data_IF_363977114437
#
_entry.id   IF_363977114437
#
_cell.length_a   1.000
_cell.length_b   1.000
_cell.length_c   1.000
_cell.angle_alpha   90.00
_cell.angle_beta   90.00
_cell.angle_gamma   90.00
#
_symmetry.space_group_name_H-M   'P 1'
#
loop_
_entity.id
_entity.type
_entity.pdbx_description
1 polymer ?
#
# COMPACT_ATOMS: atom_id res chain seq x y z
N UNK A 1 -13.09 -1.79 16.83
CA UNK A 1 -11.99 -1.30 16.29
C UNK A 1 -11.00 -2.02 16.92
N UNK A 2 -10.18 -2.85 16.52
CA UNK A 2 -8.93 -3.95 17.17
C UNK A 2 -7.61 -4.10 16.17
N UNK A 3 -6.90 -4.82 17.17
CA UNK A 3 -5.67 -5.07 16.01
C UNK A 3 -5.22 -6.20 16.89
N UNK A 4 -4.70 -7.24 16.73
CA UNK A 4 -4.04 -8.08 16.77
C UNK A 4 -2.52 -7.72 17.95
N UNK A 5 -2.86 -8.37 18.96
CA UNK A 5 -1.07 -7.96 20.13
C UNK A 5 -0.24 -8.51 19.10
N UNK A 6 -0.20 -9.48 17.86
CA UNK A 6 1.00 -10.24 16.75
C UNK A 6 0.95 -8.71 15.87
N UNK A 7 -0.20 -8.40 15.55
CA UNK A 7 0.13 -6.71 14.64
C UNK A 7 0.50 -5.66 15.24
N UNK A 8 0.47 -5.64 16.68
CA UNK A 8 1.01 -4.59 17.59
C UNK A 8 2.58 -4.66 17.78
N UNK A 9 3.38 -5.98 17.74
CA UNK A 9 4.62 -6.22 17.80
C UNK A 9 5.06 -6.09 17.04
N UNK A 10 4.78 -5.54 15.29
CA UNK A 10 5.26 -5.24 14.28
C UNK A 10 5.50 -3.86 13.95
N UNK A 11 4.83 -2.95 14.88
CA UNK A 11 4.90 -1.42 14.98
C UNK A 11 6.46 -0.92 15.38
N UNK A 12 6.48 0.13 14.58
CA UNK A 12 8.11 0.60 14.88
C UNK A 12 8.25 0.80 16.50
N UNK A 13 7.74 1.42 17.07
CA UNK A 13 7.98 1.47 18.89
C UNK A 13 7.98 -0.15 19.63
N UNK A 14 7.40 -1.35 19.03
CA UNK A 14 8.09 -2.52 19.47
C UNK A 14 8.85 -2.96 18.46
N UNK A 15 9.88 -2.21 17.79
CA UNK A 15 11.23 -2.66 17.81
C UNK A 15 12.00 -3.43 18.54
N UNK A 16 12.66 -4.29 18.91
CA UNK A 16 13.19 -5.20 19.69
C UNK A 16 12.37 -5.61 21.27
N UNK A 17 11.08 -5.74 21.22
CA UNK A 17 10.32 -6.09 22.23
C UNK A 17 10.18 -7.90 22.22
N UNK A 18 10.73 -8.18 23.63
CA UNK A 18 10.73 -9.29 23.90
C UNK A 18 9.06 -10.38 24.69
N UNK A 19 9.28 -10.63 23.74
CA UNK A 19 8.06 -12.19 24.45
C UNK A 19 8.20 -12.58 25.75
N UNK A 20 7.85 -12.24 26.77
CA UNK A 20 8.34 -13.04 27.82
C UNK A 20 7.61 -14.14 28.49
N UNK A 21 6.14 -13.80 28.48
CA UNK A 21 5.17 -15.11 28.02
C UNK A 21 3.88 -15.17 27.61
N UNK A 22 3.08 -16.10 27.68
CA UNK A 22 2.40 -16.16 26.95
C UNK A 22 2.23 -16.00 25.16
N UNK A 23 3.17 -16.85 24.40
CA UNK A 23 2.92 -16.17 22.88
C UNK A 23 1.91 -17.10 22.64
N UNK A 24 1.51 -17.74 22.88
CA UNK A 24 0.31 -18.27 22.23
C UNK A 24 -0.84 -17.21 22.17
N UNK A 25 -1.19 -16.63 22.70
CA UNK A 25 -2.00 -15.44 22.36
C UNK A 25 -2.01 -14.07 22.10
N UNK A 26 -1.04 -14.44 21.08
CA UNK A 26 -0.96 -12.86 20.44
C UNK A 26 -1.97 -12.61 19.64
N UNK A 27 -2.95 -13.44 19.10
CA UNK A 27 -4.05 -13.03 18.26
C UNK A 27 -5.04 -12.51 19.38
N UNK A 28 -4.91 -12.06 20.87
CA UNK A 28 -5.93 -11.24 21.29
C UNK A 28 -6.29 -9.98 20.83
N UNK A 29 -7.29 -9.78 20.85
CA UNK A 29 -8.02 -8.47 20.19
C UNK A 29 -7.61 -7.04 21.09
N UNK A 30 -6.72 -6.14 20.79
CA UNK A 30 -6.17 -4.94 21.15
C UNK A 30 -7.29 -3.97 20.63
N UNK A 31 -8.28 -3.35 21.71
CA UNK A 31 -9.20 -2.53 21.01
C UNK A 31 -8.69 -1.61 21.79
N UNK A 32 -7.56 -0.90 22.87
CA UNK A 32 -7.25 0.48 22.95
C UNK A 32 -6.05 0.13 24.20
N UNK A 33 -5.19 0.98 24.25
CA UNK A 33 -3.96 1.20 24.57
C UNK A 33 -4.45 1.55 26.21
N UNK A 34 -4.26 1.26 27.31
CA UNK A 34 -4.40 1.92 29.01
C UNK A 34 -3.22 1.79 29.71
N UNK A 35 -2.96 2.92 30.26
CA UNK A 35 -1.40 3.32 30.90
C UNK A 35 -1.71 2.81 32.61
N UNK A 36 -1.07 2.34 33.25
CA UNK A 36 -1.25 1.87 34.60
C UNK A 36 0.06 1.53 35.73
N UNK A 37 0.30 2.80 36.49
CA UNK A 37 1.63 2.80 37.48
C UNK A 37 1.66 1.70 38.59
N UNK A 38 0.09 1.70 38.80
CA UNK A 38 -0.50 1.44 40.25
C UNK A 38 -1.12 0.15 39.89
N UNK A 39 -0.72 -1.19 40.03
CA UNK A 39 -2.06 -2.07 40.38
C UNK A 39 -3.07 -1.54 41.25
N UNK A 40 -4.07 -1.68 41.07
CA UNK A 40 -5.30 -1.23 41.88
C UNK A 40 -5.05 -1.93 43.08
N UNK A 41 -5.27 -1.26 44.69
CA UNK A 41 -4.88 -1.94 45.86
C UNK A 41 -6.35 -1.57 46.61
N UNK A 42 -7.33 -2.18 47.31
CA UNK A 42 -7.18 -3.64 47.23
C UNK A 42 -7.29 -3.79 45.97
N UNK A 43 -6.95 -5.59 45.92
CA UNK A 43 -7.00 -6.08 44.83
C UNK A 43 -8.84 -6.58 44.81
N UNK A 44 -9.64 -5.69 45.23
CA UNK A 44 -10.82 -6.35 45.24
C UNK A 44 -11.66 -5.92 43.61
N UNK A 45 -11.60 -7.46 43.05
CA UNK A 45 -12.29 -7.64 41.96
C UNK A 45 -13.53 -6.97 41.58
N UNK A 46 -14.28 -7.41 43.51
CA UNK A 46 -15.73 -6.71 42.80
C UNK A 46 -15.59 -4.95 43.19
N UNK A 47 -14.69 -4.18 43.45
CA UNK A 47 -14.89 -3.12 43.01
C UNK A 47 -13.68 -2.34 42.25
N UNK A 48 -12.93 -2.78 41.80
CA UNK A 48 -11.97 -2.91 41.04
C UNK A 48 -12.98 -2.80 39.39
N UNK A 49 -13.02 -1.96 38.47
CA UNK A 49 -13.35 -1.53 36.43
C UNK A 49 -14.89 -1.69 37.25
N UNK A 50 -15.94 -1.70 38.57
CA UNK A 50 -17.29 -2.03 38.27
C UNK A 50 -18.29 -0.14 38.41
N UNK A 51 -17.09 0.09 39.57
CA UNK A 51 -17.74 2.19 39.50
C UNK A 51 -16.66 3.13 38.69
N UNK A 52 -15.61 2.60 38.29
CA UNK A 52 -15.09 3.13 37.99
C UNK A 52 -14.24 2.04 36.35
N UNK A 53 -14.45 3.37 35.10
CA UNK A 53 -14.40 3.05 34.00
C UNK A 53 -13.05 2.72 33.65
N UNK A 54 -12.38 1.91 34.21
CA UNK A 54 -10.31 1.69 33.80
C UNK A 54 -9.97 0.88 33.86
N UNK A 55 -11.08 -0.43 33.27
CA UNK A 55 -10.70 -1.64 32.58
C UNK A 55 -12.14 -2.01 31.68
N UNK A 56 -11.39 -2.43 30.52
CA UNK A 56 -12.34 -2.78 29.83
C UNK A 56 -12.04 -3.80 28.84
N UNK A 57 -12.70 -4.43 28.08
CA UNK A 57 -12.55 -5.66 27.17
C UNK A 57 -11.44 -5.17 26.01
N UNK A 58 -10.79 -5.69 25.78
CA UNK A 58 -9.45 -5.45 25.05
C UNK A 58 -8.47 -4.47 25.59
N UNK A 59 -8.20 -4.27 26.32
CA UNK A 59 -7.13 -3.05 27.39
C UNK A 59 -5.92 -3.75 26.82
N UNK A 60 -4.94 -3.06 26.61
CA UNK A 60 -3.33 -3.48 26.33
C UNK A 60 -2.82 -2.61 27.42
N UNK A 61 -2.23 -3.30 28.52
CA UNK A 61 -1.86 -2.29 29.68
C UNK A 61 0.18 -1.90 29.00
N UNK A 62 0.11 -0.62 29.68
CA UNK A 62 1.63 -0.29 29.40
C UNK A 62 1.87 0.25 30.97
N UNK A 63 3.29 -0.36 31.49
CA UNK A 63 3.48 0.27 33.38
C UNK A 63 5.23 -0.12 32.54
N UNK A 64 5.24 0.53 34.13
CA UNK A 64 6.91 0.51 34.50
C UNK A 64 6.79 -0.60 35.53
N UNK A 65 6.19 -0.87 36.19
CA UNK A 65 5.44 -1.22 37.19
C UNK A 65 6.09 -0.76 38.61
N UNK A 66 6.31 0.40 38.46
CA UNK A 66 7.23 1.20 39.85
C UNK A 66 6.41 0.66 40.95
N UNK A 67 4.88 0.81 40.90
CA UNK A 67 4.38 0.59 42.40
C UNK A 67 5.05 -0.66 43.01
N UNK A 68 5.05 -1.95 42.12
CA UNK A 68 5.88 -2.92 43.04
C UNK A 68 6.90 -3.31 42.52
N UNK A 69 7.84 -2.06 42.43
CA UNK A 69 9.37 -2.43 42.29
C UNK A 69 10.12 -3.17 43.19
N UNK A 70 9.27 -3.57 44.53
CA UNK A 70 9.93 -3.63 45.67
C UNK A 70 9.31 -4.88 45.95
N UNK A 71 8.37 -5.41 45.73
CA UNK A 71 6.89 -6.10 45.65
C UNK A 71 6.92 -7.10 44.78
N UNK A 72 7.64 -7.91 43.64
CA UNK A 72 7.68 -8.11 42.67
C UNK A 72 6.59 -9.37 43.18
N UNK A 73 5.93 -10.26 44.42
CA UNK A 73 5.01 -11.01 44.59
C UNK A 73 3.89 -10.89 44.13
N UNK A 74 3.53 -9.25 43.89
CA UNK A 74 2.22 -8.88 43.43
C UNK A 74 1.92 -8.62 42.47
N UNK A 75 2.75 -9.03 41.21
CA UNK A 75 3.20 -9.40 39.91
C UNK A 75 2.11 -10.06 39.33
N UNK A 76 2.42 -11.24 40.10
CA UNK A 76 1.47 -12.27 40.12
C UNK A 76 -0.24 -11.94 39.70
N UNK A 77 -0.65 -11.90 41.24
CA UNK A 77 -1.93 -10.98 40.97
C UNK A 77 -2.45 -10.15 40.49
N UNK A 78 -1.80 -8.73 40.12
CA UNK A 78 -1.59 -7.93 39.12
C UNK A 78 -2.02 -8.77 37.73
N UNK A 79 -1.59 -9.41 36.99
CA UNK A 79 -2.15 -10.56 35.63
C UNK A 79 -2.98 -11.11 36.09
N UNK A 80 -3.04 -11.80 36.98
CA UNK A 80 -4.46 -12.40 37.35
C UNK A 80 -5.56 -11.35 37.02
N UNK A 81 -5.59 -9.72 37.77
CA UNK A 81 -6.92 -8.91 37.55
C UNK A 81 -6.95 -8.80 35.93
N UNK A 82 -5.82 -8.30 35.40
CA UNK A 82 -6.08 -7.91 34.47
C UNK A 82 -6.63 -9.29 33.41
N UNK A 83 -6.07 -10.04 33.42
CA UNK A 83 -6.89 -11.10 32.91
C UNK A 83 -8.33 -11.16 32.77
N UNK A 84 -8.72 -11.10 34.09
CA UNK A 84 -10.11 -11.45 34.45
C UNK A 84 -11.10 -10.36 33.61
N UNK A 85 -10.02 -9.29 33.64
CA UNK A 85 -10.98 -8.12 32.31
C UNK A 85 -10.59 -8.34 31.53
N UNK A 86 -10.17 -9.45 30.54
CA UNK A 86 -9.92 -9.53 29.54
C UNK A 86 -9.42 -8.78 28.76
N UNK A 87 -8.11 -8.05 29.39
CA UNK A 87 -7.18 -7.53 28.46
C UNK A 87 -6.58 -7.89 27.75
N UNK A 88 -5.59 -7.59 26.73
CA UNK A 88 -5.25 -8.42 25.48
C UNK A 88 -3.99 -8.83 25.67
N UNK A 89 -3.15 -7.76 26.72
CA UNK A 89 -1.93 -8.13 27.22
C UNK A 89 -1.19 -7.13 28.22
N UNK A 90 -0.21 -7.97 28.51
CA UNK A 90 0.96 -6.62 29.02
C UNK A 90 2.16 -6.46 28.67
N UNK A 91 2.41 -4.92 28.42
CA UNK A 91 3.88 -4.32 28.18
C UNK A 91 4.56 -3.84 29.41
N UNK A 92 5.49 -4.24 30.13
CA UNK A 92 6.54 -3.87 31.02
C UNK A 92 7.54 -3.26 30.19
N UNK A 93 7.57 -2.21 30.65
CA UNK A 93 8.76 -1.36 30.36
C UNK A 93 9.99 -1.61 30.91
N UNK A 94 11.80 -2.14 30.73
CA UNK A 94 12.74 -2.54 31.56
C UNK A 94 13.37 -1.76 32.11
N UNK A 95 12.66 -0.38 32.94
CA UNK A 95 13.11 0.48 33.48
C UNK A 95 13.34 -0.34 35.34
N UNK A 96 12.54 -1.17 35.35
CA UNK A 96 12.89 -1.57 36.88
C UNK A 96 12.67 -3.13 36.37
N UNK A 97 11.99 -3.73 36.13
CA UNK A 97 12.31 -5.21 35.38
C UNK A 97 13.11 -5.69 34.97
N UNK A 98 13.60 -6.91 34.71
CA UNK A 98 14.38 -7.05 33.53
C UNK A 98 14.13 -8.66 33.18
N UNK A 99 13.35 -9.20 34.24
CA UNK A 99 12.83 -10.43 33.91
C UNK A 99 11.48 -10.15 34.94
N UNK A 100 10.83 -11.45 34.66
CA UNK A 100 9.74 -11.75 35.50
C UNK A 100 10.02 -13.04 36.08
N UNK A 101 9.00 -13.26 37.60
CA UNK A 101 9.12 -14.49 38.06
C UNK A 101 8.49 -15.29 37.31
N UNK A 102 8.99 -16.81 37.59
CA UNK A 102 8.60 -18.22 36.89
C UNK A 102 7.27 -18.20 36.86
N UNK A 103 6.88 -17.95 38.53
CA UNK A 103 5.30 -18.19 38.96
C UNK A 103 4.21 -17.35 37.66
N UNK A 104 4.72 -16.53 37.59
CA UNK A 104 4.25 -15.29 36.73
C UNK A 104 4.13 -16.01 35.14
N UNK A 105 5.36 -16.28 34.71
CA UNK A 105 5.63 -16.78 33.26
C UNK A 105 4.62 -18.15 33.26
N UNK A 106 5.04 -18.93 33.90
CA UNK A 106 3.73 -20.17 34.25
C UNK A 106 2.18 -20.15 34.30
N UNK A 107 1.75 -19.06 34.99
CA UNK A 107 0.34 -18.53 34.87
C UNK A 107 -0.38 -17.87 33.50
N UNK A 108 1.02 -17.06 33.04
CA UNK A 108 0.63 -16.33 31.64
C UNK A 108 0.88 -17.23 30.57
N UNK A 109 1.63 -18.62 30.34
CA UNK A 109 1.67 -19.56 29.67
C UNK A 109 0.25 -20.52 29.58
N UNK A 110 -0.25 -20.49 30.60
CA UNK A 110 -1.45 -21.57 31.16
C UNK A 110 -2.62 -20.99 30.18
N UNK A 111 -2.61 -19.07 30.33
CA UNK A 111 -3.74 -18.73 30.02
C UNK A 111 -3.59 -17.86 28.84
N UNK A 112 -2.44 -18.33 27.99
CA UNK A 112 -2.17 -17.40 27.12
C UNK A 112 -2.34 -15.98 27.34
N UNK A 113 -1.61 -15.43 27.95
CA UNK A 113 -1.97 -14.10 28.50
C UNK A 113 -0.25 -13.38 27.93
N UNK A 114 -0.38 -12.77 26.89
CA UNK A 114 0.74 -12.12 26.50
C UNK A 114 1.39 -10.93 27.67
N UNK A 115 2.92 -11.50 27.86
CA UNK A 115 3.84 -10.63 28.81
C UNK A 115 5.10 -9.90 27.47
N UNK A 116 4.58 -8.84 27.22
CA UNK A 116 5.75 -8.38 26.51
C UNK A 116 6.76 -7.58 27.30
N UNK A 117 7.89 -7.43 26.61
CA UNK A 117 9.00 -6.37 27.36
C UNK A 117 9.52 -5.36 25.93
N UNK A 118 9.97 -4.33 26.51
CA UNK A 118 10.45 -2.93 26.00
C UNK A 118 11.48 -2.08 26.12
N UNK A 119 12.08 -2.04 25.41
CA UNK A 119 13.44 -1.08 26.30
C UNK A 119 13.41 0.25 26.56
N UNK A 120 13.52 0.56 27.78
CA UNK A 120 13.59 1.65 28.79
C UNK A 120 13.52 2.98 27.88
N UNK A 121 14.44 3.09 26.66
CA UNK A 121 14.53 3.93 26.02
C UNK A 121 13.85 4.26 25.13
N UNK A 122 12.39 3.24 24.89
CA UNK A 122 11.16 3.56 23.99
C UNK A 122 10.35 4.46 25.36
N UNK A 123 9.58 5.61 24.54
CA UNK A 123 8.32 6.36 25.19
C UNK A 123 7.49 6.20 25.45
N UNK A 124 6.35 6.10 26.43
CA UNK A 124 4.74 5.70 26.45
C UNK A 124 4.51 6.44 25.17
N UNK A 125 4.55 7.94 24.88
CA UNK A 125 4.08 8.37 24.10
C UNK A 125 3.86 7.64 22.43
N UNK A 126 4.91 7.07 22.32
CA UNK A 126 5.40 6.24 20.79
C UNK A 126 4.39 5.03 20.67
N UNK A 127 4.66 4.45 21.87
CA UNK A 127 3.57 3.27 22.31
C UNK A 127 2.22 3.20 21.74
N UNK A 128 1.65 4.60 23.09
CA UNK A 128 0.14 4.89 22.40
C UNK A 128 0.08 5.09 21.45
N UNK A 129 1.11 6.05 20.54
CA UNK A 129 0.57 6.68 19.44
C UNK A 129 0.62 5.74 18.37
N UNK A 130 1.56 4.95 18.49
CA UNK A 130 1.57 3.94 17.41
C UNK A 130 0.70 2.97 17.06
N UNK A 131 0.33 2.06 18.04
CA UNK A 131 -1.20 1.60 18.37
C UNK A 131 -2.20 1.83 18.14
N UNK A 132 -2.73 3.14 18.80
CA UNK A 132 -3.69 3.76 18.80
C UNK A 132 -3.66 3.81 17.05
N UNK A 133 -3.26 4.93 16.46
CA UNK A 133 -2.90 4.73 15.08
C UNK A 133 -3.98 3.53 13.91
N UNK A 134 -2.91 2.28 14.75
CA UNK A 134 -2.85 0.94 14.13
C UNK A 134 -4.82 0.41 14.33
N UNK A 135 -5.08 0.41 15.29
CA UNK A 135 -6.22 0.52 15.72
C UNK A 135 -7.50 1.06 15.13
N UNK A 136 -7.26 2.35 14.99
CA UNK A 136 -8.12 3.78 14.24
C UNK A 136 -8.18 3.39 12.53
N UNK A 137 -7.00 2.64 11.78
CA UNK A 137 -6.59 2.33 11.07
C UNK A 137 -7.38 0.90 10.33
N UNK A 138 -7.61 0.23 11.75
CA UNK A 138 -8.20 -1.58 11.43
C UNK A 138 -9.67 -1.24 10.53
N UNK A 139 -10.42 -0.19 11.17
CA UNK A 139 -12.19 -0.40 10.87
C UNK A 139 -12.33 0.83 9.44
N UNK A 140 -11.33 1.85 9.57
CA UNK A 140 -11.61 2.51 8.41
C UNK A 140 -11.29 2.10 6.94
N UNK A 141 -10.52 1.03 6.78
CA UNK A 141 -10.18 0.90 5.70
C UNK A 141 -11.30 -0.10 4.98
N UNK A 142 -11.98 -0.59 6.02
CA UNK A 142 -13.29 -1.41 5.03
C UNK A 142 -13.99 -0.82 4.65
N UNK A 143 -14.70 0.61 5.29
CA UNK A 143 -15.61 0.97 5.23
C UNK A 143 -15.31 2.12 3.99
N UNK A 144 -14.20 2.47 4.17
CA UNK A 144 -13.91 3.39 2.98
C UNK A 144 -13.50 2.51 1.69
N UNK A 145 -13.18 1.46 1.61
CA UNK A 145 -13.20 0.44 0.38
C UNK A 145 -14.31 0.23 0.09
N UNK A 146 -15.16 -0.11 0.78
CA UNK A 146 -16.73 0.02 0.16
C UNK A 146 -16.92 1.08 0.14
N UNK A 147 -17.32 2.46 0.23
CA UNK A 147 -17.46 3.73 0.02
C UNK A 147 -16.76 4.38 -0.92
N UNK A 148 -15.78 3.79 -1.69
CA UNK A 148 -14.67 4.03 -2.97
C UNK A 148 -15.24 2.98 -4.27
N UNK A 149 -15.88 1.76 -3.60
CA UNK A 149 -16.64 0.82 -4.51
C UNK A 149 -17.90 1.39 -4.84
N UNK A 150 -18.54 2.12 -3.59
CA UNK A 150 -19.83 3.06 -4.38
C UNK A 150 -19.33 3.88 -4.88
N UNK A 151 -18.65 4.48 -4.94
CA UNK A 151 -18.23 5.69 -6.08
C UNK A 151 -17.71 4.92 -7.39
N UNK A 152 -17.32 4.67 -7.10
CA UNK A 152 -16.42 3.66 -8.78
C UNK A 152 -17.90 3.23 -9.59
N UNK A 153 -18.72 2.82 -8.53
CA UNK A 153 -20.13 2.17 -9.19
C UNK A 153 -21.12 3.28 -9.25
N UNK A 154 -21.19 4.50 -8.85
CA UNK A 154 -22.30 5.84 -8.74
C UNK A 154 -22.12 6.64 -10.74
N UNK A 155 -23.10 6.96 -10.63
CA UNK A 155 -22.88 7.76 -12.13
C UNK A 155 -23.42 9.11 -12.30
N UNK A 156 -24.22 9.81 -10.34
CA UNK A 156 -24.66 10.59 -10.31
C UNK A 156 -23.38 11.65 -9.26
N UNK A 157 -23.26 12.58 -9.90
CA UNK A 157 -22.17 13.74 -9.55
C UNK A 157 -22.35 14.03 -7.94
N UNK A 158 -23.80 14.43 -7.42
CA UNK A 158 -23.95 14.88 -6.60
C UNK A 158 -23.79 13.77 -5.37
N UNK A 159 -24.31 12.49 -5.42
CA UNK A 159 -23.59 11.44 -5.07
C UNK A 159 -22.39 10.94 -4.49
N UNK A 160 -21.80 11.20 -5.70
CA UNK A 160 -20.28 11.13 -5.58
C UNK A 160 -19.84 12.01 -4.66
N UNK A 161 -20.25 13.50 -4.65
CA UNK A 161 -19.26 14.30 -3.64
C UNK A 161 -20.07 14.32 -2.25
N UNK A 162 -21.37 13.68 -2.04
CA UNK A 162 -21.51 13.00 -0.72
C UNK A 162 -20.86 12.03 0.09
N UNK A 163 -20.99 10.83 -1.08
CA UNK A 163 -19.58 9.81 -0.58
C UNK A 163 -18.12 10.40 -0.24
N UNK A 164 -17.67 11.20 -1.34
CA UNK A 164 -16.56 12.00 -0.96
C UNK A 164 -16.27 12.33 0.39
N UNK A 165 -17.09 13.35 0.57
CA UNK A 165 -17.12 13.79 2.16
C UNK A 165 -17.77 12.49 2.97
N UNK A 166 -18.43 11.74 3.01
CA UNK A 166 -18.29 10.53 3.67
C UNK A 166 -16.91 9.56 3.94
N UNK A 167 -16.04 10.10 3.03
CA UNK A 167 -14.96 9.10 3.05
C UNK A 167 -14.01 10.27 3.80
N UNK A 168 -14.16 11.22 3.51
CA UNK A 168 -13.21 12.31 4.07
C UNK A 168 -13.89 14.10 4.29
N UNK A 169 -14.16 14.20 5.40
CA UNK A 169 -15.26 15.53 5.71
C UNK A 169 -14.63 16.45 5.79
N UNK A 170 -12.79 16.69 5.20
CA UNK A 170 -11.92 17.64 5.30
C UNK A 170 -11.90 17.72 3.62
N UNK A 171 -12.08 16.95 2.51
CA UNK A 171 -11.37 17.72 1.48
C UNK A 171 -12.35 18.72 0.96
N UNK A 172 -11.19 19.12 -0.10
CA UNK A 172 -11.85 20.01 -0.81
C UNK A 172 -11.90 19.83 -2.23
N UNK A 173 -12.62 21.43 -3.39
CA UNK A 173 -12.78 20.45 -4.22
C UNK A 173 -11.92 19.88 -5.48
N UNK A 174 -10.70 20.86 -5.62
CA UNK A 174 -9.89 20.66 -6.40
C UNK A 174 -9.16 19.43 -5.95
N UNK A 175 -9.23 18.51 -7.00
CA UNK A 175 -8.51 17.11 -6.11
C UNK A 175 -7.60 16.60 -7.20
N UNK A 176 -6.65 15.91 -6.84
CA UNK A 176 -5.66 14.44 -7.69
C UNK A 176 -5.76 13.26 -6.83
N UNK A 177 -5.95 12.40 -7.68
CA UNK A 177 -5.64 10.85 -6.97
C UNK A 177 -4.06 10.25 -7.70
N UNK A 178 -3.53 9.68 -6.84
CA UNK A 178 -2.58 9.09 -6.55
C UNK A 178 -2.66 7.62 -6.33
N UNK A 179 -2.62 6.73 -7.23
CA UNK A 179 -2.25 5.11 -7.04
C UNK A 179 -1.00 4.23 -6.67
N UNK A 180 -0.68 4.34 -5.50
CA UNK A 180 0.20 3.39 -5.40
C UNK A 180 -0.05 2.08 -5.14
N UNK A 181 1.24 1.01 -6.17
CA UNK A 181 1.11 -0.34 -6.52
C UNK A 181 2.25 -0.94 -5.74
N UNK A 182 2.23 -1.69 -4.90
CA UNK A 182 3.25 -2.22 -3.86
C UNK A 182 3.76 -3.97 -4.28
N UNK A 183 4.96 -4.19 -4.60
CA UNK A 183 4.88 -5.43 -5.09
C UNK A 183 5.29 -6.58 -4.02
N UNK A 184 4.90 -7.55 -3.08
CA UNK A 184 5.56 -7.76 -2.22
C UNK A 184 5.70 -7.20 -0.99
N UNK A 185 4.95 -6.83 0.06
CA UNK A 185 5.08 -6.15 0.99
C UNK A 185 3.88 -6.69 1.88
N UNK A 186 4.34 -6.54 3.24
CA UNK A 186 3.94 -6.53 4.84
C UNK A 186 2.92 -6.01 5.01
N UNK A 187 1.48 -6.54 5.44
CA UNK A 187 0.45 -5.24 5.64
C UNK A 187 0.61 -4.45 7.01
N UNK A 188 1.86 -5.10 7.74
CA UNK A 188 2.31 -3.54 8.54
C UNK A 188 2.98 -2.75 8.14
N UNK A 189 3.63 -2.71 6.96
CA UNK A 189 4.73 -1.73 6.27
C UNK A 189 3.67 -0.82 5.78
N UNK A 190 2.16 -1.53 4.90
CA UNK A 190 1.44 -0.54 4.37
C UNK A 190 0.83 -0.09 5.16
N UNK A 191 0.20 -0.54 6.31
CA UNK A 191 -0.38 0.39 7.18
C UNK A 191 0.43 1.06 7.57
N UNK A 192 1.46 1.13 7.87
CA UNK A 192 2.67 2.90 8.33
C UNK A 192 2.20 3.49 7.80
N UNK A 193 2.83 3.48 6.29
CA UNK A 193 2.90 4.38 4.76
C UNK A 193 1.78 4.74 4.65
N UNK A 194 1.03 4.49 5.00
CA UNK A 194 -0.82 5.19 5.30
C UNK A 194 -0.81 6.17 6.50
N UNK A 195 -0.31 5.49 7.82
CA UNK A 195 -0.26 6.27 8.50
C UNK A 195 0.28 7.60 8.28
N UNK A 196 1.64 7.45 7.75
CA UNK A 196 2.42 8.60 7.55
C UNK A 196 1.87 9.19 6.55
N UNK A 197 1.34 8.79 5.56
CA UNK A 197 0.68 10.26 4.28
C UNK A 197 -0.16 10.46 5.20
N UNK A 198 -1.21 10.31 5.45
CA UNK A 198 -2.57 10.94 6.26
C UNK A 198 -2.20 12.02 7.30
N UNK A 199 -0.53 12.19 7.97
CA UNK A 199 -0.06 13.36 8.80
C UNK A 199 0.34 14.54 7.44
N UNK A 200 0.25 14.29 6.65
CA UNK A 200 0.59 15.38 5.30
C UNK A 200 -0.89 15.71 5.42
N UNK A 201 -0.66 17.79 5.57
CA UNK A 201 -1.92 18.10 4.88
C UNK A 201 -2.62 18.34 4.07
N UNK A 202 -3.29 17.69 3.79
CA UNK A 202 -4.51 18.11 2.29
C UNK A 202 -4.18 16.35 1.94
N UNK A 203 -3.94 15.48 2.76
CA UNK A 203 -3.90 14.09 1.97
C UNK A 203 -4.53 12.80 3.21
N UNK A 204 -5.53 12.44 1.79
CA UNK A 204 -5.97 11.40 2.19
C UNK A 204 -5.44 10.10 1.79
N UNK A 205 -5.18 9.32 2.58
CA UNK A 205 -4.25 7.75 2.21
C UNK A 205 -5.35 6.47 2.59
N UNK A 206 -5.77 5.50 2.27
CA UNK A 206 -6.37 4.11 2.19
C UNK A 206 -5.96 3.27 1.55
N UNK A 207 -5.53 1.62 1.82
CA UNK A 207 -5.65 0.74 1.43
C UNK A 207 -7.19 0.54 0.67
N UNK A 208 -6.73 0.17 -0.77
CA UNK A 208 -7.83 0.03 -2.18
C UNK A 208 -7.23 -1.34 -2.54
N UNK A 209 -7.44 -3.05 -1.96
CA UNK A 209 -7.35 -3.95 -2.00
C UNK A 209 -5.75 -4.05 -2.43
N UNK A 210 -5.11 -4.45 -3.30
CA UNK A 210 -3.62 -4.81 -3.28
C UNK A 210 -2.73 -3.05 -3.75
N UNK A 211 -3.60 -1.95 -3.67
CA UNK A 211 -3.07 -0.73 -4.17
C UNK A 211 -3.54 0.00 -2.48
N UNK A 212 -2.71 1.60 -3.26
CA UNK A 212 -2.78 2.47 -1.75
C UNK A 212 -3.63 3.73 -2.57
N UNK A 213 -4.25 4.26 -2.57
CA UNK A 213 -5.23 5.52 -2.80
C UNK A 213 -4.92 6.62 -1.89
N UNK A 214 -4.38 7.59 -2.71
CA UNK A 214 -3.97 8.97 -2.53
C UNK A 214 -4.33 10.20 -2.65
N UNK A 215 -5.52 10.22 -2.13
CA UNK A 215 -6.50 11.60 -2.34
C UNK A 215 -5.63 12.52 -1.77
N UNK A 216 -5.57 13.74 -2.83
CA UNK A 216 -5.09 15.04 -2.23
C UNK A 216 -5.85 16.44 -3.09
N UNK A 217 -6.56 16.97 -2.10
CA UNK A 217 -7.56 17.64 -2.38
C UNK A 217 -7.17 19.31 -1.49
N UNK A 218 -7.17 20.28 -2.32
CA UNK A 218 -6.83 21.82 -2.03
C UNK A 218 -7.81 22.86 -2.53
N UNK A 219 -7.90 23.89 -1.63
CA UNK A 219 -8.70 24.96 -1.71
C UNK A 219 -8.54 25.68 -3.20
N UNK A 220 -6.78 25.56 -3.67
CA UNK A 220 -6.61 26.24 -5.02
C UNK A 220 -6.95 25.54 -5.53
N UNK A 221 -6.69 25.71 -7.19
CA UNK A 221 -6.34 24.92 -8.54
C UNK A 221 -4.98 23.96 -7.90
N UNK A 222 -5.06 22.89 -8.17
CA UNK A 222 -4.15 22.08 -8.50
C UNK A 222 -2.78 22.16 -9.64
N UNK A 223 -1.78 22.80 -9.26
CA UNK A 223 -0.81 23.06 -10.86
C UNK A 223 0.04 21.87 -10.99
N UNK A 224 0.67 21.74 -11.86
CA UNK A 224 1.82 20.49 -12.28
C UNK A 224 2.89 20.85 -11.63
N UNK A 225 3.25 22.17 -11.29
CA UNK A 225 4.47 22.42 -10.08
C UNK A 225 3.98 21.49 -8.25
N UNK A 226 2.57 21.47 -8.20
CA UNK A 226 1.92 21.27 -6.97
C UNK A 226 1.96 19.76 -7.02
N UNK A 227 1.69 19.09 -8.29
CA UNK A 227 2.03 17.70 -8.38
C UNK A 227 3.34 17.07 -8.64
N UNK A 228 4.31 17.95 -9.21
CA UNK A 228 5.55 17.91 -8.76
C UNK A 228 6.00 17.28 -7.46
N UNK A 229 6.22 18.77 -7.02
CA UNK A 229 6.12 18.65 -5.17
C UNK A 229 6.00 17.36 -4.75
N UNK A 230 4.40 17.14 -4.80
CA UNK A 230 3.84 15.81 -4.45
C UNK A 230 4.44 14.66 -4.66
N UNK A 231 4.45 14.67 -5.86
CA UNK A 231 5.54 13.42 -6.58
C UNK A 231 6.54 13.15 -5.67
N UNK A 232 7.42 13.68 -5.49
CA UNK A 232 8.68 14.27 -4.64
C UNK A 232 8.35 13.56 -3.33
N UNK A 233 7.88 14.14 -2.81
CA UNK A 233 7.43 13.71 -1.20
C UNK A 233 6.70 12.48 -0.97
N UNK A 234 5.83 11.70 -2.03
CA UNK A 234 5.53 10.92 -1.63
C UNK A 234 6.50 9.37 -1.97
N UNK A 235 7.39 9.80 -3.12
CA UNK A 235 8.99 9.23 -3.38
C UNK A 235 9.51 8.69 -2.27
N UNK A 236 9.83 10.02 -1.57
CA UNK A 236 10.69 9.92 -0.24
C UNK A 236 9.95 9.25 0.94
N UNK A 237 8.84 9.26 0.76
CA UNK A 237 8.35 8.35 1.74
C UNK A 237 8.27 6.92 1.32
N UNK A 238 7.70 6.67 0.18
CA UNK A 238 7.65 5.33 -0.38
C UNK A 238 9.00 4.69 -0.33
N UNK A 239 10.24 4.82 -1.02
CA UNK A 239 11.29 4.21 -1.04
C UNK A 239 11.92 3.82 0.27
N UNK A 240 11.26 5.21 1.25
CA UNK A 240 12.47 4.48 2.55
C UNK A 240 11.79 3.13 3.06
N UNK A 241 10.30 3.05 2.44
CA UNK A 241 9.43 1.63 3.07
C UNK A 241 9.19 0.35 2.37
N UNK A 242 9.46 0.56 1.00
CA UNK A 242 9.25 -0.25 -0.38
C UNK A 242 10.71 0.02 -1.46
N UNK A 243 11.34 -1.18 -2.04
CA UNK A 243 11.90 -1.40 -2.91
C UNK A 243 11.70 -1.52 -4.19
N UNK A 244 10.29 -1.72 -4.32
CA UNK A 244 9.73 -1.81 -5.58
C UNK A 244 7.82 -1.85 -5.73
N UNK A 245 7.53 -0.08 -6.21
CA UNK A 245 6.56 -0.09 -6.14
C UNK A 245 6.16 1.11 -7.67
N UNK A 246 5.06 0.92 -7.90
CA UNK A 246 4.39 1.79 -9.21
C UNK A 246 3.70 2.56 -9.15
N UNK A 247 3.59 3.88 -9.16
CA UNK A 247 2.58 5.26 -8.96
C UNK A 247 2.04 5.67 -10.58
N UNK A 248 0.17 5.14 -10.37
CA UNK A 248 -0.01 5.78 -11.33
C UNK A 248 -0.90 7.34 -10.67
N UNK A 249 -1.01 8.41 -11.67
CA UNK A 249 -1.38 9.85 -10.88
C UNK A 249 -2.59 10.19 -12.32
N UNK A 250 -3.68 10.53 -11.65
CA UNK A 250 -4.66 10.94 -12.31
C UNK A 250 -4.63 12.37 -12.96
N UNK A 251 -5.74 13.01 -13.52
CA UNK A 251 -5.71 14.13 -14.08
C UNK A 251 -5.99 15.43 -12.55
N UNK A 252 -6.22 16.42 -12.55
CA UNK A 252 -6.51 17.46 -11.97
C UNK A 252 -7.98 17.66 -12.15
N UNK A 253 -8.60 17.63 -10.75
CA UNK A 253 -10.29 17.93 -11.57
C UNK A 253 -10.28 19.35 -10.31
N UNK A 254 -11.20 20.32 -10.83
CA UNK A 254 -11.41 21.28 -9.70
C UNK A 254 -12.66 21.06 -9.02
N UNK A 255 -13.50 19.76 -9.10
CA UNK A 255 -14.61 18.94 -8.38
C UNK A 255 -14.39 18.05 -8.11
N UNK A 256 -14.96 17.96 -6.78
CA UNK A 256 -15.12 16.15 -5.89
C UNK A 256 -16.34 15.60 -6.52
N UNK A 257 -16.76 15.87 -7.38
CA UNK A 257 -17.89 15.27 -8.49
C UNK A 257 -17.10 14.54 -9.15
N UNK A 258 -15.62 14.71 -9.28
CA UNK A 258 -14.82 13.64 -10.89
C UNK A 258 -14.16 12.94 -9.77
N UNK A 259 -14.39 12.74 -8.50
CA UNK A 259 -13.76 12.00 -7.59
C UNK A 259 -13.55 10.45 -8.62
N UNK A 260 -14.60 9.83 -8.98
CA UNK A 260 -14.68 8.43 -9.71
C UNK A 260 -13.88 8.81 -10.71
N UNK A 261 -13.87 9.36 -11.67
CA UNK A 261 -12.73 9.70 -12.67
C UNK A 261 -11.43 10.14 -12.41
N UNK A 262 -11.01 10.90 -11.24
CA UNK A 262 -9.65 10.43 -10.92
C UNK A 262 -9.46 9.50 -10.23
N UNK A 263 -10.21 8.48 -9.36
CA UNK A 263 -9.77 7.30 -9.01
C UNK A 263 -9.38 6.25 -10.05
N UNK A 264 -10.09 6.18 -11.14
CA UNK A 264 -9.99 5.65 -12.41
C UNK A 264 -8.58 5.50 -13.22
N UNK A 265 -8.80 6.75 -13.72
CA UNK A 265 -7.53 7.30 -14.41
C UNK A 265 -6.33 7.13 -13.07
N UNK A 266 -6.46 7.41 -12.36
CA UNK A 266 -5.29 7.00 -11.34
C UNK A 266 -4.41 5.32 -11.43
N UNK A 267 -5.95 4.78 -11.33
CA UNK A 267 -5.57 3.18 -11.11
C UNK A 267 -5.23 2.60 -12.74
N UNK A 268 -5.44 3.30 -13.87
CA UNK A 268 -5.29 3.43 -15.16
C UNK A 268 -3.78 3.69 -15.36
N UNK A 269 -3.35 4.76 -14.78
CA UNK A 269 -1.89 4.92 -14.97
C UNK A 269 -1.20 4.75 -14.33
N UNK A 270 -1.45 3.27 -13.22
CA UNK A 270 -0.45 2.70 -12.11
C UNK A 270 -0.55 1.59 -12.66
N UNK A 271 -1.39 0.93 -13.44
CA UNK A 271 -1.40 0.04 -14.56
C UNK A 271 -0.38 0.36 -15.57
N UNK A 272 -0.31 1.15 -16.06
CA UNK A 272 0.25 1.58 -17.10
C UNK A 272 2.46 1.60 -16.62
N UNK A 273 2.44 2.37 -15.34
CA UNK A 273 3.63 2.18 -15.07
C UNK A 273 4.12 0.91 -14.15
N UNK A 274 3.28 -0.27 -13.89
CA UNK A 274 3.73 -1.22 -14.00
C UNK A 274 4.09 -2.05 -15.41
N UNK A 275 3.74 -1.73 -16.47
CA UNK A 275 3.65 -2.00 -17.72
C UNK A 275 4.93 -1.44 -18.75
N UNK A 276 5.49 -0.82 -18.34
CA UNK A 276 6.09 0.16 -18.72
C UNK A 276 6.91 -0.08 -18.33
N UNK A 277 7.50 -0.16 -16.61
CA UNK A 277 8.26 -0.08 -15.73
C UNK A 277 8.91 1.12 -15.53
N UNK A 278 8.21 2.40 -15.45
CA UNK A 278 8.59 3.32 -15.13
C UNK A 278 7.62 3.38 -13.62
N UNK A 279 8.48 4.25 -13.05
CA UNK A 279 7.94 4.27 -11.57
C UNK A 279 7.14 5.06 -11.01
N UNK A 280 6.72 5.84 -12.16
CA UNK A 280 5.38 7.23 -12.21
C UNK A 280 4.88 7.03 -13.56
N UNK A 281 3.72 7.27 -13.88
CA UNK A 281 2.99 7.97 -14.89
C UNK A 281 2.07 8.26 -14.19
N UNK A 282 1.79 9.66 -15.17
CA UNK A 282 0.74 10.62 -14.80
C UNK A 282 -0.44 10.51 -16.40
N UNK A 283 -1.79 10.14 -15.74
CA UNK A 283 -3.24 9.91 -16.64
C UNK A 283 -2.56 10.65 -18.34
N UNK A 284 -3.17 11.76 -18.21
CA UNK A 284 -2.38 12.38 -19.59
C UNK A 284 -1.56 12.46 -20.25
N UNK A 285 -0.54 11.43 -19.81
CA UNK A 285 0.94 11.33 -20.61
C UNK A 285 0.80 9.71 -21.25
N UNK A 286 0.12 9.08 -20.33
CA UNK A 286 0.08 7.08 -21.04
C UNK A 286 -0.69 7.23 -22.43
N UNK A 287 -1.01 8.40 -23.30
CA UNK A 287 -1.13 8.38 -24.64
C UNK A 287 -2.60 6.96 -24.66
N UNK A 288 -2.38 6.74 -25.68
CA UNK A 288 -2.91 5.26 -26.58
C UNK A 288 -2.78 4.10 -25.15
N UNK A 289 -2.30 4.26 -24.15
CA UNK A 289 -2.49 3.24 -23.26
C UNK A 289 -4.22 2.90 -22.27
N UNK A 290 -4.56 4.40 -22.76
CA UNK A 290 -5.68 5.10 -22.15
C UNK A 290 -6.52 4.04 -22.95
N UNK A 291 -6.81 3.95 -24.31
CA UNK A 291 -7.69 2.96 -25.25
C UNK A 291 -7.30 1.58 -24.86
N UNK A 292 -6.18 1.45 -25.07
CA UNK A 292 -5.88 0.11 -24.87
C UNK A 292 -6.20 -0.71 -23.58
N UNK A 293 -6.17 -0.30 -22.57
CA UNK A 293 -6.85 -0.40 -21.42
C UNK A 293 -8.09 -0.53 -20.72
N UNK A 294 -8.63 0.00 -21.39
CA UNK A 294 -10.54 0.27 -21.79
C UNK A 294 -11.09 -1.07 -22.31
N UNK A 295 -10.41 -1.68 -23.19
CA UNK A 295 -11.09 -3.26 -24.09
C UNK A 295 -10.81 -4.29 -23.19
N UNK A 296 -11.75 -4.12 -22.62
CA UNK A 296 -12.01 -5.24 -21.04
C UNK A 296 -11.93 -7.09 -21.83
N UNK A 297 -11.55 -6.90 -22.90
CA UNK A 297 -11.30 -8.53 -23.37
C UNK A 297 -10.21 -8.65 -24.40
N UNK A 298 -9.70 -9.29 -23.11
CA UNK A 298 -8.04 -9.36 -23.45
C UNK A 298 -7.78 -10.47 -24.80
N UNK A 299 -8.69 -11.19 -24.79
CA UNK A 299 -8.95 -12.33 -26.29
C UNK A 299 -9.18 -11.44 -27.32
N UNK A 300 -9.81 -10.36 -27.49
CA UNK A 300 -9.78 -9.55 -28.64
C UNK A 300 -8.68 -8.58 -28.64
N UNK A 301 -7.74 -8.22 -27.84
CA UNK A 301 -6.42 -7.50 -28.04
C UNK A 301 -5.46 -8.98 -28.79
N UNK A 302 -5.46 -9.65 -28.09
CA UNK A 302 -4.54 -11.27 -28.31
C UNK A 302 -5.13 -11.69 -29.63
N UNK A 303 -6.25 -11.64 -30.24
CA UNK A 303 -6.68 -11.31 -31.97
C UNK A 303 -6.16 -10.72 -32.41
N UNK A 304 -6.38 -9.24 -32.51
CA UNK A 304 -5.86 -8.01 -32.86
C UNK A 304 -4.27 -8.24 -33.23
N UNK A 305 -3.55 -8.36 -32.03
CA UNK A 305 -2.33 -8.81 -31.91
C UNK A 305 -1.67 -9.49 -32.85
N UNK A 306 -2.00 -10.97 -33.09
CA UNK A 306 -1.69 -11.96 -34.18
C UNK A 306 -1.89 -11.20 -35.32
N UNK A 307 -3.20 -10.55 -35.62
CA UNK A 307 -3.44 -10.10 -37.20
C UNK A 307 -2.44 -9.10 -37.18
N UNK A 308 -1.89 -8.03 -36.76
CA UNK A 308 -0.74 -7.16 -36.84
C UNK A 308 0.54 -7.90 -36.51
N UNK A 309 0.63 -8.35 -36.37
CA UNK A 309 2.36 -9.18 -36.46
C UNK A 309 2.46 -10.89 -36.08
N UNK A 310 1.26 -11.66 -36.70
CA UNK A 310 1.12 -13.02 -36.94
C UNK A 310 2.44 -13.49 -37.68
N UNK A 311 2.93 -13.06 -39.27
CA UNK A 311 3.48 -13.38 -40.07
C UNK A 311 4.66 -12.71 -39.59
N UNK A 312 5.32 -12.13 -38.72
CA UNK A 312 6.71 -11.92 -38.24
C UNK A 312 6.84 -13.18 -37.09
N UNK A 313 5.88 -13.89 -36.42
CA UNK A 313 6.08 -15.09 -35.38
C UNK A 313 5.94 -15.74 -35.87
N UNK A 314 5.24 -16.54 -37.51
CA UNK A 314 5.91 -17.43 -38.14
C UNK A 314 6.88 -17.29 -38.94
N UNK A 315 7.58 -16.33 -39.39
CA UNK A 315 8.50 -16.27 -39.97
C UNK A 315 9.74 -16.67 -38.52
N UNK A 316 9.40 -16.23 -37.61
CA UNK A 316 10.97 -16.36 -36.47
C UNK A 316 10.71 -17.96 -36.26
N UNK A 317 9.65 -18.60 -36.01
CA UNK A 317 9.54 -19.51 -35.58
C UNK A 317 10.12 -20.95 -36.85
N UNK A 318 9.72 -20.47 -37.89
CA UNK A 318 10.04 -21.26 -39.29
C UNK A 318 11.61 -21.40 -39.52
N UNK A 319 12.35 -19.82 -39.32
CA UNK A 319 13.54 -19.96 -39.65
C UNK A 319 14.22 -18.84 -38.48
N UNK A 320 14.16 -19.85 -37.31
CA UNK A 320 14.81 -19.34 -36.00
C UNK A 320 15.19 -18.10 -36.39
N UNK A 321 14.46 -17.40 -36.97
CA UNK A 321 14.48 -15.87 -36.92
C UNK A 321 14.33 -14.60 -35.48
N UNK A 322 14.84 -13.54 -35.57
CA UNK A 322 14.82 -12.29 -34.49
C UNK A 322 14.11 -11.33 -34.78
N UNK A 323 13.08 -11.13 -35.75
CA UNK A 323 12.46 -10.11 -36.06
C UNK A 323 11.34 -9.52 -35.07
N UNK A 324 11.03 -10.25 -34.52
CA UNK A 324 10.25 -9.66 -33.19
C UNK A 324 10.95 -9.34 -32.44
N UNK A 325 11.95 -10.03 -31.75
CA UNK A 325 12.66 -8.89 -30.95
C UNK A 325 13.33 -8.11 -31.22
N UNK A 326 13.66 -7.87 -32.72
CA UNK A 326 14.82 -6.73 -33.49
C UNK A 326 13.33 -5.35 -33.59
N UNK A 327 12.05 -5.74 -33.85
CA UNK A 327 10.96 -4.81 -33.94
C UNK A 327 10.72 -4.12 -32.74
N UNK A 328 10.18 -4.92 -31.69
CA UNK A 328 10.05 -4.27 -29.91
C UNK A 328 11.58 -3.59 -29.59
N UNK A 329 12.54 -4.01 -29.95
CA UNK A 329 13.97 -3.14 -29.28
C UNK A 329 14.24 -1.64 -30.11
N UNK A 330 13.77 -1.56 -31.31
CA UNK A 330 13.65 -0.69 -32.21
C UNK A 330 12.27 0.07 -31.83
N UNK A 331 11.35 -0.18 -31.48
CA UNK A 331 10.02 0.39 -31.33
C UNK A 331 10.61 1.81 -29.95
N UNK A 332 11.13 0.48 -28.90
CA UNK A 332 12.02 1.19 -27.53
C UNK A 332 12.55 2.02 -27.63
N UNK A 333 13.31 2.01 -28.95
CA UNK A 333 14.47 3.24 -29.36
C UNK A 333 14.24 4.08 -30.20
N UNK A 334 12.74 4.46 -30.61
CA UNK A 334 12.13 5.46 -30.86
C UNK A 334 12.38 5.32 -32.51
N UNK A 335 12.80 4.08 -33.05
CA UNK A 335 13.19 3.47 -34.46
C UNK A 335 14.64 4.28 -35.05
N UNK A 336 15.44 4.40 -33.82
CA UNK A 336 16.58 4.52 -33.81
C UNK A 336 17.47 3.11 -34.38
N UNK A 337 18.05 3.02 -35.59
CA UNK A 337 18.40 1.89 -35.85
C UNK A 337 20.45 1.79 -35.04
N UNK A 338 20.67 2.84 -34.87
CA UNK A 338 22.44 3.14 -34.26
C UNK A 338 21.93 1.78 -32.41
N UNK A 339 20.88 2.86 -32.00
CA UNK A 339 20.68 2.38 -30.50
C UNK A 339 20.19 1.01 -30.78
N UNK A 340 19.52 0.51 -31.43
CA UNK A 340 18.34 -0.61 -31.88
C UNK A 340 19.82 -1.92 -31.84
N UNK A 341 20.75 -1.60 -33.04
CA UNK A 341 21.97 -2.45 -32.77
C UNK A 341 23.08 -2.44 -31.68
N UNK A 342 23.25 -1.55 -31.29
CA UNK A 342 23.96 -1.95 -29.96
C UNK A 342 23.10 -2.49 -28.84
N UNK A 343 22.03 -2.67 -28.62
CA UNK A 343 21.19 -3.13 -27.47
C UNK A 343 20.91 -4.66 -27.54
N UNK A 344 20.96 -4.74 -29.40
CA UNK A 344 20.89 -5.99 -29.18
C UNK A 344 22.53 -6.78 -29.92
N UNK A 345 23.65 -6.06 -29.64
CA UNK A 345 24.51 -6.58 -29.97
C UNK A 345 25.03 -6.45 -31.61
N UNK A 346 24.81 -6.03 -32.47
CA UNK A 346 24.27 -6.34 -33.36
C UNK A 346 24.87 -5.47 -34.80
N UNK A 347 25.64 -5.35 -35.65
CA UNK A 347 25.88 -4.41 -36.86
C UNK A 347 24.53 -3.91 -37.30
N UNK A 348 24.88 -2.94 -37.53
CA UNK A 348 23.46 -1.97 -37.64
C UNK A 348 23.28 -2.41 -39.14
N UNK A 349 23.42 -2.61 -39.76
CA UNK A 349 23.27 -3.09 -41.42
C UNK A 349 22.64 -4.68 -40.86
N UNK A 350 22.49 -5.11 -39.90
CA UNK A 350 21.58 -6.47 -39.70
C UNK A 350 20.24 -5.74 -39.35
N UNK A 351 20.59 -5.17 -38.39
CA UNK A 351 18.95 -4.28 -38.48
C UNK A 351 18.39 -3.50 -39.27
N UNK A 352 18.79 -2.82 -40.07
CA UNK A 352 18.25 -2.31 -41.13
C UNK A 352 17.78 -3.73 -42.17
N UNK A 353 18.21 -4.83 -42.52
CA UNK A 353 17.99 -5.69 -43.33
C UNK A 353 16.65 -5.98 -41.90
N UNK A 354 16.67 -6.63 -41.10
CA UNK A 354 15.30 -7.07 -40.52
C UNK A 354 14.33 -6.10 -40.57
N UNK A 355 14.87 -4.66 -40.27
CA UNK A 355 13.58 -3.50 -40.04
C UNK A 355 13.02 -3.92 -41.87
N UNK A 356 13.65 -3.83 -42.88
CA UNK A 356 13.05 -3.90 -44.06
C UNK A 356 12.61 -5.07 -44.04
N UNK A 357 12.94 -6.59 -44.10
CA UNK A 357 12.36 -7.80 -44.05
C UNK A 357 10.64 -7.80 -43.01
N UNK A 358 10.40 -7.19 -42.06
CA UNK A 358 9.69 -6.98 -41.42
C UNK A 358 8.67 -6.00 -42.26
N UNK A 359 8.84 -4.94 -42.40
CA UNK A 359 8.48 -3.82 -43.76
C UNK A 359 7.95 -4.67 -45.17
N UNK A 360 8.38 -5.66 -45.21
CA UNK A 360 8.34 -6.44 -46.47
C UNK A 360 6.54 -7.83 -45.60
N UNK A 361 7.35 -8.20 -44.78
CA UNK A 361 6.02 -9.40 -44.30
C UNK A 361 5.03 -8.55 -43.94
N UNK A 362 4.56 -7.13 -43.19
CA UNK A 362 3.64 -6.50 -42.85
C UNK A 362 2.88 -5.88 -44.54
N UNK A 363 3.62 -5.72 -45.51
CA UNK A 363 3.13 -4.76 -46.63
C UNK A 363 3.29 -3.52 -46.55
N UNK A 364 4.27 -3.10 -45.66
CA UNK A 364 4.10 -1.61 -45.12
C UNK A 364 5.22 -0.75 -45.55
N UNK A 365 5.94 -1.31 -46.93
CA UNK A 365 7.13 -0.85 -47.78
C UNK A 365 7.22 -0.03 -47.80
N UNK A 366 6.53 1.01 -48.42
CA UNK A 366 6.91 2.03 -48.58
C UNK A 366 5.47 3.44 -47.39
N UNK A 367 4.57 2.66 -46.54
CA UNK A 367 3.71 2.96 -45.55
C UNK A 367 4.49 3.64 -44.73
N UNK A 368 5.47 4.24 -44.29
CA UNK A 368 6.30 4.52 -43.55
C UNK A 368 5.34 5.30 -42.03
N UNK A 369 4.35 5.68 -42.44
CA UNK A 369 3.53 6.28 -41.05
C UNK A 369 2.66 4.96 -40.19
N UNK A 370 1.89 4.31 -41.33
CA UNK A 370 1.26 3.01 -40.80
C UNK A 370 1.85 2.50 -40.20
N UNK A 371 3.37 1.70 -40.80
CA UNK A 371 4.29 1.09 -40.40
C UNK A 371 4.56 1.26 -38.86
N UNK A 372 4.99 2.24 -38.74
CA UNK A 372 5.39 3.36 -36.87
C UNK A 372 3.83 2.94 -35.97
N UNK A 373 2.43 2.90 -36.57
CA UNK A 373 1.40 3.17 -35.49
C UNK A 373 1.47 1.61 -35.44
N UNK A 374 1.56 0.27 -36.52
CA UNK A 374 1.33 -1.07 -36.59
C UNK A 374 2.70 -1.19 -35.34
N UNK A 375 3.42 -1.66 -35.47
CA UNK A 375 4.55 -1.97 -35.15
C UNK A 375 4.41 -0.91 -33.54
N UNK A 376 3.89 0.03 -33.18
CA UNK A 376 4.32 0.60 -31.84
C UNK A 376 2.44 0.11 -31.01
N UNK A 377 1.93 -0.09 -31.70
CA UNK A 377 0.39 -0.52 -31.47
C UNK A 377 1.21 -2.29 -30.63
N UNK A 378 1.49 -2.62 -31.83
CA UNK A 378 1.68 -3.93 -31.49
C UNK A 378 2.80 -4.75 -30.40
N UNK A 379 3.95 -3.36 -30.67
CA UNK A 379 4.87 -3.40 -28.62
C UNK A 379 3.96 -3.16 -27.79
N UNK A 380 2.87 -2.15 -27.70
CA UNK A 380 2.52 -1.62 -26.53
C UNK A 380 0.62 -3.04 -25.96
N UNK A 381 0.39 -3.40 -26.91
CA UNK A 381 -0.62 -4.71 -26.71
C UNK A 381 0.41 -5.86 -26.42
N UNK A 382 1.45 -5.74 -26.74
CA UNK A 382 2.35 -7.55 -26.35
C UNK A 382 2.85 -7.36 -24.52
N UNK A 383 3.07 -5.44 -24.37
CA UNK A 383 3.14 -5.57 -22.45
C UNK A 383 1.81 -5.80 -21.97
N UNK A 384 0.52 -5.39 -22.71
CA UNK A 384 -0.47 -5.75 -22.25
C UNK A 384 -0.72 -7.20 -21.45
N UNK A 385 -0.52 -8.21 -22.40
CA UNK A 385 -1.20 -9.29 -22.87
C UNK A 385 -0.08 -10.68 -22.45
N UNK A 386 1.18 -10.29 -22.99
CA UNK A 386 2.33 -10.97 -22.46
C UNK A 386 2.88 -10.67 -20.74
#
# INVERSE_FOLDING_TARGET
>A
MSISVADALKLPSFYGAQILAGSRGLDRQLRRISVVECPEFPLDASIAGKENHLFEDGDFFISSLYAIKNTPELLLDTVKLYNKFNSSGLCIINRYFKTIPQEVANYANEVNYPIIMVEWSVAYADIITDVSRAILSSQNNHVAISIINDILNEDDPENIMSLAYTLNNKFYDNIVVFCLKTVMCEESKIRFLIGNLNNIKNLYCVSYYDNVLICISSQSKITDKDIDLHINNIKNVVERSLKDYYIGISNSYESLKNLKDAIEEALTACKVSKITKNKVEIYSKIGSYQLLLDIKNKNTLKKFYNELIGPLIEYDENKNGKLVETLFTYVQNDGDIGKTAFDLFQHENTIRYRILKVKQLLGLTEESIKFYETISLAYKISKIIL
#
